data_IF_127570730481
#
_entry.id   IF_127570730481
#
_cell.length_a   1.000
_cell.length_b   1.000
_cell.length_c   1.000
_cell.angle_alpha   90.00
_cell.angle_beta   90.00
_cell.angle_gamma   90.00
#
_symmetry.space_group_name_H-M   'P 1'
#
loop_
_entity.id
_entity.type
_entity.pdbx_description
1 polymer ?
#
# COMPACT_ATOMS: atom_id res chain seq x y z
N UNK A 1 -13.54 -25.11 -16.76
CA UNK A 1 -13.86 -24.67 -18.27
C UNK A 1 -12.46 -24.35 -19.07
N UNK A 2 -11.66 -25.40 -18.68
CA UNK A 2 -10.17 -25.71 -19.35
C UNK A 2 -9.69 -24.54 -20.49
N UNK A 3 -9.74 -23.60 -19.73
CA UNK A 3 -8.88 -22.27 -20.49
C UNK A 3 -7.96 -21.32 -19.97
N UNK A 4 -6.98 -21.77 -20.61
CA UNK A 4 -5.29 -21.28 -20.04
C UNK A 4 -5.12 -19.81 -19.66
N UNK A 5 -4.75 -19.88 -18.57
CA UNK A 5 -4.49 -18.60 -18.38
C UNK A 5 -3.71 -17.64 -19.64
N UNK A 6 -2.64 -18.43 -20.38
CA UNK A 6 -1.50 -17.91 -21.30
C UNK A 6 -3.00 -17.57 -22.50
N UNK A 7 -3.28 -17.99 -22.53
CA UNK A 7 -4.92 -17.95 -23.80
C UNK A 7 -5.84 -16.29 -23.18
N UNK A 8 -6.04 -16.51 -22.25
CA UNK A 8 -6.72 -15.20 -21.41
C UNK A 8 -6.44 -13.66 -21.32
N UNK A 9 -5.06 -13.90 -21.09
CA UNK A 9 -4.21 -13.24 -20.19
C UNK A 9 -4.67 -12.59 -19.37
N UNK A 10 -4.11 -11.53 -18.32
CA UNK A 10 -4.34 -11.81 -16.87
C UNK A 10 -5.15 -11.03 -16.09
N UNK A 11 -5.87 -10.26 -17.03
CA UNK A 11 -7.06 -9.23 -16.46
C UNK A 11 -8.41 -10.40 -16.87
N UNK A 12 -8.56 -11.26 -17.66
CA UNK A 12 -9.16 -12.29 -17.62
C UNK A 12 -9.32 -13.56 -16.92
N UNK A 13 -8.05 -13.76 -16.79
CA UNK A 13 -8.26 -14.83 -15.58
C UNK A 13 -8.58 -14.38 -14.42
N UNK A 14 -7.55 -13.03 -14.22
CA UNK A 14 -8.27 -12.81 -12.31
C UNK A 14 -9.78 -12.49 -12.13
N UNK A 15 -10.35 -11.87 -13.71
CA UNK A 15 -11.84 -12.15 -13.32
C UNK A 15 -12.66 -13.54 -13.28
N UNK A 16 -12.14 -14.26 -13.42
CA UNK A 16 -12.95 -15.80 -13.40
C UNK A 16 -12.46 -16.28 -12.23
N UNK A 17 -10.87 -15.52 -11.19
CA UNK A 17 -10.91 -16.08 -10.23
C UNK A 17 -11.80 -15.64 -9.26
N UNK A 18 -11.83 -14.07 -9.30
CA UNK A 18 -12.60 -13.42 -8.61
C UNK A 18 -14.26 -14.04 -8.62
N UNK A 19 -15.20 -13.51 -7.76
CA UNK A 19 -16.72 -13.88 -7.44
C UNK A 19 -17.24 -13.63 -5.88
N UNK A 20 -18.13 -14.38 -5.38
CA UNK A 20 -18.78 -14.35 -4.75
C UNK A 20 -18.48 -14.86 -3.36
N UNK A 21 -17.77 -14.83 -2.35
CA UNK A 21 -17.93 -15.09 -1.43
C UNK A 21 -18.39 -16.58 -0.71
N UNK A 22 -18.06 -17.60 -0.59
CA UNK A 22 -18.43 -18.63 -0.49
C UNK A 22 -19.16 -19.73 -1.45
N UNK A 23 -18.49 -19.11 -2.48
CA UNK A 23 -18.70 -19.49 -4.34
C UNK A 23 -16.76 -20.64 -4.08
N UNK A 24 -17.37 -21.53 -5.07
CA UNK A 24 -16.24 -22.56 -5.40
C UNK A 24 -15.79 -21.79 -6.72
N UNK A 25 -13.99 -22.41 -6.61
CA UNK A 25 -13.44 -21.94 -8.17
C UNK A 25 -12.72 -23.68 -8.22
N UNK A 26 -12.33 -24.00 -9.36
CA UNK A 26 -11.65 -25.01 -9.81
C UNK A 26 -10.44 -24.87 -10.81
N UNK A 27 -9.38 -24.73 -10.49
CA UNK A 27 -8.26 -24.76 -10.68
C UNK A 27 -7.17 -25.81 -10.91
N UNK A 28 -7.27 -25.72 -12.46
CA UNK A 28 -6.10 -27.23 -13.03
C UNK A 28 -4.59 -26.40 -12.82
N UNK A 29 -3.88 -27.36 -12.13
CA UNK A 29 -2.18 -26.68 -11.51
C UNK A 29 -1.67 -27.85 -12.72
N UNK A 30 -1.04 -27.38 -13.63
CA UNK A 30 0.02 -28.64 -13.91
C UNK A 30 1.70 -27.95 -13.26
N UNK A 31 2.12 -29.39 -12.72
CA UNK A 31 2.93 -29.62 -12.18
C UNK A 31 4.45 -29.48 -12.81
N UNK A 32 5.42 -29.18 -12.27
CA UNK A 32 7.06 -29.80 -13.09
C UNK A 32 6.98 -31.20 -13.62
N UNK A 33 6.58 -31.83 -13.49
CA UNK A 33 6.78 -33.22 -13.53
C UNK A 33 5.63 -33.19 -14.73
N UNK A 34 4.46 -32.41 -15.04
CA UNK A 34 3.80 -32.52 -16.20
C UNK A 34 2.23 -33.14 -15.86
N UNK A 35 2.79 -33.45 -14.32
CA UNK A 35 1.07 -33.78 -14.10
C UNK A 35 0.13 -32.57 -13.73
N UNK A 36 -1.23 -32.76 -14.20
CA UNK A 36 -2.11 -31.98 -13.81
C UNK A 36 -2.86 -31.93 -12.80
N UNK A 37 -3.51 -31.53 -11.50
CA UNK A 37 -3.63 -31.69 -10.32
C UNK A 37 -5.17 -30.51 -10.22
N UNK A 38 -6.08 -31.04 -10.39
CA UNK A 38 -7.44 -30.10 -10.12
C UNK A 38 -7.73 -29.92 -8.54
N UNK A 39 -7.78 -28.82 -8.23
CA UNK A 39 -7.85 -27.81 -6.98
C UNK A 39 -9.26 -27.23 -7.09
N UNK A 40 -9.94 -27.75 -6.14
CA UNK A 40 -10.77 -26.87 -5.36
C UNK A 40 -10.79 -25.86 -4.48
N UNK A 41 -11.13 -24.33 -5.01
CA UNK A 41 -10.84 -23.32 -3.33
C UNK A 41 -12.03 -22.49 -3.58
N UNK A 42 -12.57 -22.36 -2.15
CA UNK A 42 -13.60 -21.71 -1.94
C UNK A 42 -13.09 -20.20 -1.56
N UNK A 43 -13.88 -19.30 -2.83
CA UNK A 43 -13.56 -17.69 -2.73
C UNK A 43 -13.90 -17.39 -1.25
N UNK A 44 -12.99 -16.72 -0.15
CA UNK A 44 -12.87 -15.93 1.19
C UNK A 44 -13.28 -14.61 0.59
N UNK A 45 -13.72 -13.82 1.07
CA UNK A 45 -12.77 -12.09 1.59
C UNK A 45 -11.82 -12.19 2.27
N UNK A 46 -10.68 -11.92 1.86
CA UNK A 46 -9.74 -11.37 1.78
C UNK A 46 -9.48 -10.46 2.89
N UNK A 47 -8.83 -10.47 4.17
CA UNK A 47 -8.77 -9.28 4.89
C UNK A 47 -7.23 -8.61 4.45
N UNK A 48 -7.18 -7.81 3.95
CA UNK A 48 -5.78 -7.35 3.66
C UNK A 48 -5.80 -5.97 4.36
N UNK A 49 -4.99 -6.34 5.05
CA UNK A 49 -3.92 -5.43 6.33
C UNK A 49 -3.39 -4.24 5.52
N UNK A 50 -3.40 -3.45 4.86
CA UNK A 50 -1.90 -2.55 3.91
C UNK A 50 -1.60 -1.81 5.20
N UNK A 51 -1.80 -1.77 6.19
CA UNK A 51 -1.26 -0.91 7.19
C UNK A 51 -1.29 -2.13 8.27
N UNK A 52 0.78 -1.69 8.96
CA UNK A 52 0.95 -2.63 9.59
C UNK A 52 1.56 -2.01 10.91
N UNK A 53 1.88 -1.77 11.84
CA UNK A 53 3.00 -1.01 13.14
C UNK A 53 3.73 -2.01 13.68
N UNK A 54 4.83 -1.73 14.08
CA UNK A 54 4.97 -2.46 15.30
C UNK A 54 6.33 -1.32 16.28
N UNK A 55 6.72 -1.06 17.47
CA UNK A 55 7.87 -0.79 18.25
C UNK A 55 9.13 -1.68 17.66
N UNK A 56 10.02 -1.23 17.41
CA UNK A 56 11.37 -1.25 17.31
C UNK A 56 12.20 -1.05 18.27
N UNK A 57 12.66 -1.99 19.57
CA UNK A 57 13.19 -1.50 20.93
C UNK A 57 14.90 -1.92 21.21
N UNK A 58 15.38 -1.37 21.03
CA UNK A 58 17.09 -1.74 21.40
C UNK A 58 17.45 -1.16 22.75
N UNK A 59 18.56 -0.92 23.21
CA UNK A 59 18.54 -1.09 24.55
C UNK A 59 18.98 0.40 24.95
N UNK A 60 18.54 1.08 23.92
CA UNK A 60 18.60 2.79 24.03
C UNK A 60 17.78 3.63 23.44
N UNK A 61 17.01 3.18 22.28
CA UNK A 61 16.15 3.77 21.31
C UNK A 61 14.68 2.98 21.01
N UNK A 62 13.75 3.59 21.25
CA UNK A 62 12.51 3.13 20.93
C UNK A 62 12.02 3.77 19.44
N UNK A 63 12.22 2.90 18.23
CA UNK A 63 11.53 3.49 16.92
C UNK A 63 10.08 2.83 16.70
N UNK A 64 8.82 3.77 16.37
CA UNK A 64 7.98 3.08 15.37
C UNK A 64 8.71 2.69 13.99
N UNK A 65 7.93 1.62 13.27
CA UNK A 65 7.79 1.54 12.38
C UNK A 65 6.31 1.06 11.60
N UNK A 66 5.92 1.58 10.55
CA UNK A 66 4.78 1.70 9.92
C UNK A 66 5.24 1.29 8.33
N UNK A 67 4.26 0.11 8.21
CA UNK A 67 4.62 -0.45 6.66
C UNK A 67 3.36 -0.07 5.90
N UNK A 68 2.99 0.23 4.60
CA UNK A 68 2.18 0.16 4.25
C UNK A 68 2.51 -0.32 2.36
N UNK A 69 1.62 -1.20 2.43
CA UNK A 69 1.57 -2.09 1.35
C UNK A 69 0.90 -2.14 0.12
N UNK A 70 -0.12 -1.03 0.20
CA UNK A 70 -0.96 -0.72 -1.35
C UNK A 70 -1.76 0.58 -0.61
N UNK A 71 -1.85 1.06 -1.28
CA UNK A 71 -3.23 2.30 -1.38
C UNK A 71 -4.38 2.33 -1.65
N UNK A 72 -5.25 1.81 -0.69
CA UNK A 72 -7.10 1.77 -0.88
C UNK A 72 -7.38 3.04 -0.28
N UNK A 73 -8.73 2.87 -0.36
CA UNK A 73 -9.83 3.57 0.84
C UNK A 73 -9.50 3.92 1.94
N UNK A 74 -9.37 2.68 2.66
CA UNK A 74 -9.09 2.58 4.02
C UNK A 74 -7.76 2.99 4.46
N UNK A 75 -6.89 3.05 3.98
CA UNK A 75 -5.43 3.12 3.90
C UNK A 75 -5.43 4.49 5.06
N UNK A 76 -5.87 6.00 4.34
CA UNK A 76 -5.63 7.08 5.35
C UNK A 76 -6.19 7.09 6.66
N UNK A 77 -7.10 6.25 6.90
CA UNK A 77 -8.05 6.09 7.95
C UNK A 77 -6.99 5.12 9.31
N UNK A 78 -6.41 4.56 8.62
CA UNK A 78 -5.81 3.12 9.28
C UNK A 78 -4.23 3.89 9.63
N UNK A 79 -3.47 4.66 8.79
CA UNK A 79 -2.41 5.17 8.98
C UNK A 79 -2.56 6.00 10.22
N UNK A 80 -3.71 7.28 10.06
CA UNK A 80 -3.97 7.75 11.57
C UNK A 80 -3.70 7.09 12.92
N UNK A 81 -4.89 6.17 13.11
CA UNK A 81 -4.92 5.27 13.92
C UNK A 81 -3.39 4.26 14.44
N UNK A 82 -2.93 4.00 13.46
CA UNK A 82 -1.07 3.76 12.96
C UNK A 82 -0.57 4.93 13.77
N UNK A 83 -0.32 6.23 13.13
CA UNK A 83 0.46 7.41 14.14
C UNK A 83 -0.07 7.25 15.67
N UNK A 84 -1.60 7.63 15.89
CA UNK A 84 -1.74 7.86 17.52
C UNK A 84 -1.28 6.42 17.88
N UNK A 85 -1.52 5.54 17.64
CA UNK A 85 -1.10 4.34 18.55
C UNK A 85 0.40 4.65 18.59
N UNK A 86 1.38 4.58 17.86
CA UNK A 86 3.03 4.99 17.99
C UNK A 86 2.92 6.16 18.57
N UNK A 87 2.34 7.40 18.62
CA UNK A 87 2.56 9.05 18.97
C UNK A 87 2.62 8.79 20.65
N UNK A 88 1.32 7.94 21.52
CA UNK A 88 1.09 7.95 22.88
C UNK A 88 2.64 7.06 23.32
N UNK A 89 3.88 6.47 22.48
CA UNK A 89 4.40 5.42 23.14
C UNK A 89 5.62 5.81 23.23
N UNK A 90 6.03 7.19 22.97
CA UNK A 90 7.20 8.19 23.22
C UNK A 90 8.46 7.33 21.90
N UNK A 91 7.80 7.28 20.54
CA UNK A 91 8.81 6.80 19.58
C UNK A 91 9.70 8.04 19.43
N UNK A 92 11.57 7.52 19.64
CA UNK A 92 12.25 8.47 19.13
C UNK A 92 12.22 9.05 17.49
N UNK A 93 11.31 8.16 16.58
CA UNK A 93 11.72 8.22 15.49
C UNK A 93 10.51 7.15 14.79
N UNK A 94 10.63 7.77 13.01
CA UNK A 94 9.58 6.62 12.48
C UNK A 94 10.06 5.58 11.48
N UNK A 95 10.07 4.67 11.28
CA UNK A 95 10.58 3.72 9.79
C UNK A 95 9.11 3.62 9.11
N UNK A 96 9.04 4.69 7.85
CA UNK A 96 7.89 3.96 7.13
C UNK A 96 8.54 3.46 5.77
N UNK A 97 7.75 2.31 5.76
CA UNK A 97 8.37 0.89 4.87
C UNK A 97 7.23 1.18 3.58
N UNK A 98 7.78 1.71 2.90
CA UNK A 98 6.96 1.25 1.07
C UNK A 98 7.71 0.48 0.21
N UNK A 99 8.40 -0.31 0.64
CA UNK A 99 9.31 -1.39 0.02
C UNK A 99 8.30 -2.73 -0.84
N UNK A 100 8.08 -2.45 -2.31
CA UNK A 100 7.10 -3.66 -2.89
C UNK A 100 5.56 -2.89 -2.82
N UNK A 101 5.38 -1.58 -2.64
CA UNK A 101 4.23 -0.84 -2.85
C UNK A 101 4.19 -0.73 -3.78
N UNK A 102 3.34 -1.34 -4.81
CA UNK A 102 3.15 -0.65 -6.42
C UNK A 102 2.34 0.60 -6.31
N UNK A 103 2.00 0.83 -5.16
CA UNK A 103 0.93 2.10 -5.04
C UNK A 103 -0.79 1.73 -5.30
N UNK A 104 -1.09 2.33 -5.82
CA UNK A 104 -2.75 2.15 -5.85
C UNK A 104 -3.42 3.57 -5.57
N UNK A 105 -4.93 3.88 -4.64
CA UNK A 105 -5.27 5.24 -5.64
C UNK A 105 -4.66 6.26 -4.87
N UNK A 106 -4.50 7.44 -5.74
CA UNK A 106 -3.83 8.54 -5.80
C UNK A 106 -4.08 9.15 -4.35
N UNK A 107 -5.38 9.69 -4.42
CA UNK A 107 -6.14 10.30 -3.32
C UNK A 107 -5.34 9.53 -1.75
N UNK A 108 -5.49 8.42 -1.31
CA UNK A 108 -5.25 7.85 -0.69
C UNK A 108 -3.53 7.89 -0.53
N UNK A 109 -2.64 7.85 -1.00
CA UNK A 109 -1.29 8.44 -0.65
C UNK A 109 -0.91 10.13 -0.67
N UNK A 110 -2.06 11.42 -1.21
CA UNK A 110 -2.12 12.00 -0.87
C UNK A 110 -2.73 12.51 0.79
N UNK A 111 -3.68 11.99 1.34
CA UNK A 111 -4.14 11.77 2.24
C UNK A 111 -3.22 11.55 3.17
N UNK A 112 -2.65 10.59 2.85
CA UNK A 112 -1.24 9.82 3.83
C UNK A 112 -0.21 10.84 3.89
N UNK A 113 0.29 12.01 3.14
CA UNK A 113 1.15 12.21 3.00
C UNK A 113 1.05 13.56 3.56
N UNK A 114 -0.20 14.18 3.63
CA UNK A 114 -1.10 15.09 4.89
C UNK A 114 -1.10 14.75 5.73
N UNK A 115 -0.75 13.69 6.58
CA UNK A 115 0.00 13.19 8.00
C UNK A 115 0.86 13.52 8.48
N UNK A 116 1.98 14.20 7.58
CA UNK A 116 3.22 14.46 7.80
C UNK A 116 3.79 15.34 7.40
N UNK A 117 3.30 15.96 6.09
CA UNK A 117 3.13 17.17 5.73
C UNK A 117 2.50 18.17 6.14
N UNK A 118 3.22 20.09 6.92
CA UNK A 118 2.47 21.09 7.00
C UNK A 118 2.28 22.38 5.97
N UNK A 119 1.68 22.56 5.48
CA UNK A 119 1.07 23.66 4.32
C UNK A 119 2.35 23.28 3.02
N UNK A 120 2.43 22.58 2.62
CA UNK A 120 3.57 21.75 1.60
C UNK A 120 3.05 21.44 0.73
N UNK A 121 3.46 21.69 -0.72
CA UNK A 121 3.45 21.28 -1.73
C UNK A 121 4.03 19.49 -1.99
N UNK A 122 2.81 18.56 -1.95
CA UNK A 122 3.34 17.06 -2.12
C UNK A 122 3.29 16.86 -3.66
N UNK A 123 2.32 17.40 -4.64
CA UNK A 123 2.31 16.76 -5.88
C UNK A 123 2.24 17.91 -6.95
N UNK A 124 2.90 18.08 -8.06
CA UNK A 124 2.60 19.11 -8.99
C UNK A 124 1.90 18.13 -10.15
N UNK A 125 0.96 18.00 -11.04
CA UNK A 125 0.87 17.88 -12.22
C UNK A 125 1.19 18.99 -13.62
N UNK A 126 1.94 18.59 -14.57
CA UNK A 126 2.65 19.41 -15.52
C UNK A 126 2.10 18.22 -16.90
N UNK A 127 0.88 19.53 -17.86
CA UNK A 127 0.60 19.35 -18.62
C UNK A 127 1.88 19.85 -20.06
N UNK A 128 1.49 19.35 -21.60
CA UNK A 128 2.60 19.72 -22.20
C UNK A 128 2.88 21.22 -22.56
N UNK A 129 1.09 21.91 -21.94
CA UNK A 129 0.92 23.85 -22.34
C UNK A 129 0.71 24.66 -21.42
N UNK A 130 0.83 23.87 -19.73
CA UNK A 130 -0.03 23.81 -18.63
C UNK A 130 0.53 23.59 -17.22
N UNK A 131 0.76 24.19 -16.42
CA UNK A 131 1.18 23.70 -15.17
C UNK A 131 -0.08 23.35 -14.37
N UNK A 132 -0.79 22.67 -13.74
CA UNK A 132 -1.80 22.83 -12.77
C UNK A 132 -1.30 23.44 -11.37
N UNK A 133 -2.00 23.93 -10.92
CA UNK A 133 -1.47 24.51 -9.15
C UNK A 133 -1.28 23.23 -8.27
N UNK A 134 0.14 23.28 -7.82
CA UNK A 134 0.19 21.72 -6.59
C UNK A 134 -0.89 21.57 -5.68
N UNK A 135 -1.04 20.26 -5.64
CA UNK A 135 -1.68 20.32 -4.51
C UNK A 135 -0.70 19.83 -2.94
N UNK A 136 -1.36 20.42 -2.51
CA UNK A 136 -0.55 20.90 -1.20
C UNK A 136 -1.00 20.49 0.05
N UNK A 137 -0.43 19.84 1.23
CA UNK A 137 -1.23 19.28 2.22
C UNK A 137 -1.53 20.29 3.16
N UNK A 138 -2.37 20.60 4.45
CA UNK A 138 -2.95 20.96 5.09
C UNK A 138 -1.97 21.50 6.36
N UNK A 139 -2.61 22.12 7.38
CA UNK A 139 -1.58 22.80 8.22
C UNK A 139 -1.03 22.34 9.41
N UNK A 140 -2.28 20.90 10.18
CA UNK A 140 -1.70 19.89 10.58
C UNK A 140 -1.27 18.49 10.50
N UNK A 141 -0.54 18.31 10.97
CA UNK A 141 0.56 16.98 10.65
C UNK A 141 0.20 16.01 12.13
N UNK A 142 0.30 14.96 12.19
CA UNK A 142 -0.08 13.90 13.02
C UNK A 142 1.64 13.28 13.33
N UNK A 143 2.62 13.63 12.11
CA UNK A 143 4.04 13.58 12.75
C UNK A 143 4.53 14.08 12.46
N UNK A 144 5.71 14.88 13.02
CA UNK A 144 6.65 15.62 12.65
C UNK A 144 8.19 15.58 13.38
N UNK A 145 8.02 13.91 13.89
CA UNK A 145 9.53 13.41 14.54
C UNK A 145 10.52 13.04 13.11
N UNK A 146 11.28 12.82 13.61
CA UNK A 146 12.62 12.29 13.06
C UNK A 146 12.11 11.03 12.23
N UNK A 147 12.20 11.02 10.88
CA UNK A 147 11.79 9.43 10.05
C UNK A 147 12.63 9.42 9.27
N UNK A 148 12.40 8.31 8.41
CA UNK A 148 13.20 7.88 7.77
C UNK A 148 12.21 6.56 6.50
N UNK A 149 12.17 6.74 5.60
CA UNK A 149 11.38 6.03 4.13
C UNK A 149 12.57 5.27 3.12
N UNK A 150 11.45 3.55 3.32
CA UNK A 150 12.22 2.59 2.95
C UNK A 150 11.79 2.38 1.61
N UNK A 151 12.13 2.54 0.17
CA UNK A 151 12.03 2.20 -0.76
C UNK A 151 12.51 1.34 -1.38
N UNK A 152 12.04 0.84 -2.71
CA UNK A 152 12.93 -0.52 -3.45
C UNK A 152 12.43 -0.12 -5.29
N UNK A 153 12.88 -1.29 -5.90
CA UNK A 153 12.23 -1.14 -6.80
C UNK A 153 11.16 -2.09 -7.19
N UNK A 154 10.21 -1.86 -6.43
CA UNK A 154 8.81 -2.58 -6.33
C UNK A 154 8.02 -1.28 -5.64
N UNK A 155 8.85 -0.26 -5.35
CA UNK A 155 7.97 0.64 -5.05
C UNK A 155 7.10 1.86 -6.20
N UNK A 156 5.93 2.04 -6.09
CA UNK A 156 5.62 3.07 -7.35
C UNK A 156 4.30 3.63 -7.36
N UNK A 157 3.98 4.35 -8.36
CA UNK A 157 2.94 5.18 -8.50
C UNK A 157 2.44 6.25 -7.08
N UNK A 158 1.73 5.88 -6.52
CA UNK A 158 0.90 6.51 -5.28
C UNK A 158 2.09 6.50 -4.44
N UNK A 159 2.89 5.56 -4.24
CA UNK A 159 3.90 5.21 -2.86
C UNK A 159 4.96 6.58 -3.88
N UNK A 160 5.20 6.56 -4.67
CA UNK A 160 6.36 7.61 -5.30
C UNK A 160 6.41 9.05 -4.94
N UNK A 161 5.17 9.14 -4.96
CA UNK A 161 4.65 10.45 -4.53
C UNK A 161 4.19 10.78 -3.41
N UNK A 162 4.03 10.08 -2.35
CA UNK A 162 4.62 9.66 -0.86
C UNK A 162 5.97 10.10 -0.12
N UNK A 163 6.55 9.49 -1.08
CA UNK A 163 7.89 9.15 -0.65
C UNK A 163 8.96 10.60 -1.95
N UNK A 164 8.52 11.05 -2.55
CA UNK A 164 9.08 12.00 -3.38
C UNK A 164 8.20 13.34 -2.22
N UNK A 165 7.26 13.75 -1.77
CA UNK A 165 6.90 14.53 -1.08
C UNK A 165 7.48 14.80 0.30
N UNK A 166 7.89 13.54 0.92
CA UNK A 166 8.65 13.37 2.29
C UNK A 166 10.06 13.55 2.53
#
# INVERSE_FOLDING_TARGET
NGQSPKQLGLEATAAKLRGQTGSQVIVELQQLDDEIKEISLERRSVDLRPVRTKRIRNESHTLGYLRITQFSEGVPDQVKEALEELSGKEIEGLILDLRNNSGGLVSSGLAVADDFLSNMPIVETKKRDSINDPISSGIETLYDGPMVTLVNEGTASASEILAGAL
#
